data_IF_313490354738
#
_entry.id   IF_313490354738
#
_cell.length_a   1.000
_cell.length_b   1.000
_cell.length_c   1.000
_cell.angle_alpha   90.00
_cell.angle_beta   90.00
_cell.angle_gamma   90.00
#
_symmetry.space_group_name_H-M   'P 1'
#
loop_
_entity.id
_entity.type
_entity.pdbx_description
1 polymer ?
#
# COMPACT_ATOMS: atom_id res chain seq x y z
N UNK A 1 49.24 2.59 2.25
CA UNK A 1 48.69 1.58 1.59
C UNK A 1 47.33 1.89 2.35
N UNK A 2 46.20 2.45 2.01
CA UNK A 2 44.88 2.83 2.49
C UNK A 2 43.81 1.33 2.66
N UNK A 3 43.66 1.10 4.11
CA UNK A 3 42.69 0.38 4.55
C UNK A 3 40.81 0.31 3.37
N UNK A 4 40.99 -0.52 2.96
CA UNK A 4 40.07 -0.93 2.20
C UNK A 4 38.61 -0.80 3.23
N UNK A 5 37.64 0.10 3.44
CA UNK A 5 36.39 0.15 3.93
C UNK A 5 36.09 -1.12 3.76
N UNK A 6 35.64 -1.70 4.72
CA UNK A 6 34.69 -3.13 4.86
C UNK A 6 33.49 -2.98 4.46
N UNK A 7 33.20 -2.78 3.24
CA UNK A 7 32.25 -2.91 2.82
C UNK A 7 32.19 -4.94 2.38
N UNK A 8 30.84 -4.93 2.39
CA UNK A 8 31.00 -6.50 1.63
C UNK A 8 31.10 -6.42 0.42
N UNK A 9 31.43 -7.52 -0.27
CA UNK A 9 31.48 -7.63 -1.41
C UNK A 9 30.09 -7.84 -2.64
N UNK A 10 30.50 -7.55 -3.68
CA UNK A 10 28.83 -7.60 -4.33
C UNK A 10 28.57 -9.49 -4.18
N UNK A 11 27.40 -9.34 -4.24
CA UNK A 11 26.73 -10.73 -3.19
C UNK A 11 26.81 -11.47 -1.90
N UNK A 12 27.84 -10.76 -1.22
CA UNK A 12 27.52 -11.16 0.23
C UNK A 12 26.37 -10.78 0.76
N UNK A 13 25.29 -11.42 1.58
CA UNK A 13 24.37 -10.72 2.26
C UNK A 13 24.93 -10.12 3.58
N UNK A 14 24.37 -8.90 3.82
CA UNK A 14 24.65 -7.64 4.20
C UNK A 14 24.13 -7.91 5.46
N UNK A 15 24.62 -8.51 7.12
CA UNK A 15 24.73 -8.55 7.97
C UNK A 15 23.58 -7.81 8.52
N UNK A 16 22.33 -8.30 9.77
CA UNK A 16 21.24 -7.63 9.88
C UNK A 16 21.71 -6.95 10.92
N UNK A 17 21.45 -5.59 11.02
CA UNK A 17 21.75 -4.49 11.99
C UNK A 17 20.55 -4.87 12.86
N UNK A 18 21.48 -5.17 14.05
CA UNK A 18 20.61 -5.13 14.96
C UNK A 18 19.71 -4.11 15.61
N UNK A 19 18.55 -4.56 15.47
CA UNK A 19 17.55 -3.19 15.85
C UNK A 19 17.10 -2.47 14.40
N UNK A 20 17.23 -2.80 13.52
CA UNK A 20 17.01 -2.08 12.48
C UNK A 20 15.62 -2.84 12.12
N UNK A 21 14.16 -2.32 11.95
CA UNK A 21 13.30 -3.42 11.21
C UNK A 21 12.93 -1.99 9.65
N UNK A 22 12.94 -2.94 8.45
CA UNK A 22 12.85 -2.58 7.70
C UNK A 22 10.97 -2.77 7.32
N UNK A 23 9.81 -1.77 7.64
CA UNK A 23 8.84 -1.93 7.14
C UNK A 23 8.09 -1.48 5.50
N UNK A 24 7.86 -3.22 4.75
CA UNK A 24 7.09 -2.63 3.74
C UNK A 24 6.19 -2.24 3.95
N UNK A 25 5.41 -1.09 3.55
CA UNK A 25 3.99 -1.16 2.95
C UNK A 25 3.62 -0.11 1.93
N UNK A 26 2.51 -1.52 1.22
CA UNK A 26 2.32 -1.13 -0.11
C UNK A 26 0.56 0.37 0.46
N UNK A 27 0.98 1.50 -0.51
CA UNK A 27 -0.48 2.02 0.44
C UNK A 27 -0.60 2.56 -1.59
N UNK A 28 -1.65 2.69 -1.88
CA UNK A 28 -2.22 2.97 -3.01
C UNK A 28 -2.49 4.58 -3.21
N UNK A 29 -2.22 5.14 -1.98
CA UNK A 29 -2.42 7.13 -2.11
C UNK A 29 -1.26 7.39 -1.80
N UNK A 30 -0.49 7.82 -2.96
CA UNK A 30 0.65 8.14 -2.66
C UNK A 30 0.97 10.15 -2.92
N UNK A 31 1.58 10.70 -2.90
CA UNK A 31 1.58 12.21 -3.10
C UNK A 31 2.27 13.00 -1.65
N UNK A 32 2.70 14.31 -2.06
CA UNK A 32 3.29 15.29 -1.05
C UNK A 32 2.23 14.70 0.88
N UNK A 33 0.51 14.97 0.44
CA UNK A 33 0.45 15.44 1.33
C UNK A 33 -0.29 13.96 2.23
N UNK A 34 0.43 13.13 1.69
CA UNK A 34 0.26 11.37 2.16
C UNK A 34 1.18 10.95 2.74
N UNK A 35 2.32 11.16 2.48
CA UNK A 35 3.59 11.03 3.24
C UNK A 35 3.12 11.36 4.53
N UNK A 36 3.72 9.80 5.23
CA UNK A 36 3.46 9.53 7.23
C UNK A 36 5.14 10.48 7.30
N UNK A 37 5.25 10.35 8.93
CA UNK A 37 6.07 10.45 9.72
C UNK A 37 7.14 9.71 9.03
N UNK A 38 8.36 9.99 8.35
CA UNK A 38 9.23 8.68 7.53
C UNK A 38 10.49 8.39 8.60
N UNK A 39 10.58 8.76 9.90
CA UNK A 39 11.17 8.08 10.84
C UNK A 39 10.69 8.25 12.19
N UNK A 40 11.31 6.61 12.82
CA UNK A 40 11.47 6.81 14.50
C UNK A 40 12.73 6.02 14.97
N UNK A 41 12.65 5.67 16.24
CA UNK A 41 13.92 5.29 16.91
C UNK A 41 13.80 3.77 16.04
N UNK A 42 14.99 3.46 15.29
CA UNK A 42 15.55 1.86 14.97
C UNK A 42 14.34 1.99 13.51
N UNK A 43 13.77 2.80 12.59
CA UNK A 43 13.29 2.49 11.74
C UNK A 43 13.12 3.78 10.85
N UNK A 44 12.77 3.87 9.18
CA UNK A 44 12.56 4.84 8.29
C UNK A 44 11.51 3.88 7.63
N UNK A 45 10.85 4.68 7.22
CA UNK A 45 9.51 4.57 5.65
C UNK A 45 10.42 5.40 4.09
N UNK A 46 10.50 4.68 3.31
CA UNK A 46 10.84 4.70 2.37
C UNK A 46 9.80 4.26 0.57
N UNK A 47 10.30 5.10 -0.19
CA UNK A 47 9.53 4.75 -1.38
C UNK A 47 8.03 5.14 -1.31
N UNK A 48 7.07 3.88 -2.15
CA UNK A 48 5.46 4.10 -2.18
C UNK A 48 5.50 3.58 -0.87
N UNK A 49 6.14 2.58 -0.06
CA UNK A 49 5.69 2.48 1.58
C UNK A 49 5.07 4.16 2.02
N UNK A 50 6.17 4.88 1.76
CA UNK A 50 5.54 5.93 2.34
C UNK A 50 4.97 7.13 2.10
N UNK A 51 4.61 6.90 0.65
CA UNK A 51 3.52 7.55 -0.12
C UNK A 51 4.71 8.20 -1.29
N UNK A 52 5.54 8.00 -1.71
CA UNK A 52 6.80 8.72 -2.72
C UNK A 52 6.41 8.96 -3.82
N UNK A 53 4.93 8.52 -4.48
CA UNK A 53 4.53 8.45 -5.71
C UNK A 53 4.25 10.07 -6.50
N UNK A 54 4.85 10.46 -7.34
CA UNK A 54 4.48 11.30 -8.75
C UNK A 54 3.44 10.80 -8.79
N UNK A 55 1.89 11.44 -8.10
CA UNK A 55 0.46 11.13 -8.19
C UNK A 55 -0.24 11.68 -9.84
N UNK A 56 0.79 12.97 -10.62
CA UNK A 56 0.46 13.52 -11.66
C UNK A 56 0.65 12.49 -12.72
N UNK A 57 1.66 12.06 -13.08
CA UNK A 57 2.75 11.07 -13.61
C UNK A 57 2.44 9.98 -13.56
N UNK A 58 1.97 9.49 -12.48
CA UNK A 58 1.81 8.07 -11.82
C UNK A 58 3.44 7.59 -12.15
N UNK A 59 3.88 8.12 -11.16
CA UNK A 59 5.67 7.71 -11.55
C UNK A 59 5.89 7.92 -9.93
N UNK A 60 7.32 6.56 -9.13
CA UNK A 60 7.43 6.41 -7.81
C UNK A 60 8.94 5.96 -7.82
N UNK A 61 9.44 5.34 -9.48
CA UNK A 61 10.47 4.23 -9.01
C UNK A 61 11.67 5.17 -8.84
N UNK A 62 12.28 6.46 -9.19
CA UNK A 62 13.00 7.02 -9.43
C UNK A 62 12.94 7.90 -7.56
N UNK A 63 11.63 8.05 -6.96
CA UNK A 63 11.75 8.39 -5.84
C UNK A 63 12.00 7.40 -4.68
N UNK A 64 11.94 5.74 -5.43
CA UNK A 64 12.25 4.74 -4.23
C UNK A 64 13.49 4.92 -3.96
N UNK A 65 14.44 4.49 -4.74
CA UNK A 65 15.59 4.86 -5.65
C UNK A 65 16.15 5.85 -4.85
N UNK A 66 15.55 6.69 -5.09
CA UNK A 66 16.35 8.02 -3.98
C UNK A 66 16.49 8.17 -2.41
N UNK A 67 14.86 7.70 -2.34
CA UNK A 67 15.14 7.54 -1.13
C UNK A 67 15.68 6.48 -0.37
N UNK A 68 16.07 5.38 -0.80
CA UNK A 68 16.69 4.33 -0.46
C UNK A 68 18.71 4.36 -0.10
N UNK A 69 18.94 5.40 -0.88
CA UNK A 69 20.02 5.75 -0.84
C UNK A 69 20.09 6.85 0.46
N UNK A 70 19.11 7.75 0.21
CA UNK A 70 19.24 8.49 1.23
C UNK A 70 19.05 7.83 3.08
N UNK A 71 18.18 6.77 2.99
CA UNK A 71 17.91 6.02 4.02
C UNK A 71 19.06 5.61 4.62
N UNK A 72 20.00 4.96 3.87
CA UNK A 72 21.25 4.14 4.01
C UNK A 72 22.07 5.21 4.12
N UNK A 73 22.27 6.48 3.98
CA UNK A 73 23.32 7.31 4.56
C UNK A 73 23.30 7.78 5.49
N UNK A 74 21.89 7.56 6.09
CA UNK A 74 21.15 8.81 7.43
C UNK A 74 21.25 7.26 8.47
N UNK A 75 21.19 6.24 7.97
CA UNK A 75 21.46 4.98 8.97
C UNK A 75 22.90 4.46 9.09
N UNK A 76 23.47 4.91 8.13
CA UNK A 76 24.97 4.22 8.39
C UNK A 76 25.44 5.79 9.24
N UNK A 77 24.99 7.15 9.31
CA UNK A 77 25.75 8.07 10.04
C UNK A 77 24.60 7.65 11.47
N UNK A 78 23.91 7.20 11.87
CA UNK A 78 22.89 6.61 12.61
C UNK A 78 23.79 6.14 13.96
N UNK A 79 24.40 5.06 12.81
CA UNK A 79 25.15 3.29 13.53
C UNK A 79 26.40 4.12 13.90
N UNK A 80 27.30 5.18 12.79
CA UNK A 80 28.06 5.39 13.29
C UNK A 80 28.39 6.66 14.14
N UNK A 81 27.39 7.36 13.81
CA UNK A 81 27.78 8.47 15.21
C UNK A 81 26.89 8.46 16.36
N UNK A 82 25.71 8.12 16.24
CA UNK A 82 24.21 8.26 16.69
C UNK A 82 23.47 9.34 16.61
N UNK A 83 23.88 9.78 15.33
CA UNK A 83 22.82 11.04 14.47
C UNK A 83 21.68 10.34 14.80
N UNK A 84 20.47 11.21 15.11
CA UNK A 84 19.24 10.67 14.79
C UNK A 84 18.31 10.30 13.80
N UNK A 85 17.67 9.32 13.65
CA UNK A 85 17.38 9.54 11.69
C UNK A 85 16.36 10.35 11.41
N UNK A 86 15.84 11.07 12.06
CA UNK A 86 15.52 12.58 11.63
C UNK A 86 16.56 13.08 10.89
N UNK A 87 17.38 13.16 10.87
CA UNK A 87 18.07 13.68 9.28
C UNK A 87 17.78 13.25 8.36
N UNK A 88 16.91 11.80 8.38
CA UNK A 88 16.59 10.81 6.89
C UNK A 88 15.51 12.06 6.15
N UNK A 89 14.34 12.90 7.14
CA UNK A 89 13.62 13.65 6.63
C UNK A 89 13.68 14.92 6.44
N UNK A 90 14.75 15.41 6.90
CA UNK A 90 15.27 16.79 6.23
C UNK A 90 15.80 16.38 4.67
N UNK A 91 16.89 14.90 4.62
CA UNK A 91 17.35 15.26 3.60
C UNK A 91 16.44 14.93 2.45
N UNK A 92 15.08 13.58 2.43
CA UNK A 92 14.08 13.59 1.45
C UNK A 92 13.47 15.19 1.11
N UNK A 93 13.00 16.09 1.93
CA UNK A 93 12.76 17.28 2.03
C UNK A 93 13.20 18.41 1.10
N UNK A 94 14.63 17.98 1.66
CA UNK A 94 15.84 19.19 0.51
C UNK A 94 15.80 18.38 -0.94
N UNK A 95 15.57 16.80 -1.11
CA UNK A 95 16.04 16.51 -2.28
C UNK A 95 15.26 16.72 -3.49
N UNK A 96 15.17 16.39 -4.28
CA UNK A 96 14.23 16.56 -5.25
C UNK A 96 13.04 15.61 -5.12
N UNK A 97 13.00 14.99 -4.09
CA UNK A 97 11.55 14.09 -3.92
C UNK A 97 10.59 15.22 -3.13
N UNK A 98 11.15 15.46 -2.11
CA UNK A 98 9.87 16.92 -1.92
C UNK A 98 9.99 18.14 -2.58
N UNK A 99 10.88 18.05 -3.52
CA UNK A 99 11.29 19.25 -4.60
C UNK A 99 9.46 19.07 -5.56
N UNK A 100 9.69 17.61 -6.16
CA UNK A 100 9.14 17.19 -7.12
C UNK A 100 7.84 16.94 -6.48
N UNK A 101 7.21 16.23 -5.68
CA UNK A 101 6.05 16.07 -4.99
C UNK A 101 5.48 17.33 -4.73
N UNK A 102 6.35 18.41 -3.63
CA UNK A 102 5.86 19.62 -3.57
C UNK A 102 4.69 20.21 -4.56
N UNK A 103 5.71 20.23 -6.28
CA UNK A 103 4.51 20.62 -7.27
C UNK A 103 4.05 20.49 -7.48
N UNK A 104 3.57 18.91 -7.27
CA UNK A 104 2.52 18.33 -7.84
C UNK A 104 1.37 18.17 -6.66
N UNK A 105 1.41 18.30 -5.58
CA UNK A 105 0.72 18.17 -4.27
C UNK A 105 -0.63 18.16 -4.19
N UNK A 106 -1.48 18.99 -5.09
CA UNK A 106 -2.75 19.48 -5.37
C UNK A 106 -3.56 18.73 -6.51
N UNK A 107 -2.49 18.12 -7.11
CA UNK A 107 -3.33 17.81 -9.00
C UNK A 107 -4.14 16.65 -8.77
N UNK A 108 -3.61 15.97 -7.49
CA UNK A 108 -4.99 14.50 -7.31
C UNK A 108 -6.58 15.22 -6.88
N UNK A 109 -5.97 16.10 -6.04
CA UNK A 109 -7.73 16.76 -5.04
C UNK A 109 -8.35 17.37 -6.16
N UNK A 110 -7.48 17.87 -7.39
CA UNK A 110 -8.35 18.33 -8.76
C UNK A 110 -9.44 17.55 -9.08
N UNK A 111 -9.38 16.12 -9.41
CA UNK A 111 -9.70 15.52 -9.98
C UNK A 111 -11.38 15.17 -8.99
N UNK A 112 -11.45 15.66 -7.81
CA UNK A 112 -12.65 15.30 -7.07
C UNK A 112 -13.84 15.95 -7.59
N UNK A 113 -13.54 16.97 -8.57
CA UNK A 113 -14.25 17.46 -9.34
C UNK A 113 -14.66 17.04 -10.85
N UNK A 114 -14.70 15.66 -10.45
CA UNK A 114 -14.63 15.09 -12.33
C UNK A 114 -13.55 15.51 -13.30
N UNK A 115 -13.51 14.65 -13.97
CA UNK A 115 -12.52 14.76 -14.86
C UNK A 115 -12.17 15.45 -15.53
N UNK A 116 -13.37 16.78 -16.80
CA UNK A 116 -13.22 17.82 -17.14
C UNK A 116 -12.91 19.02 -16.08
N UNK A 117 -13.90 19.20 -14.65
CA UNK A 117 -13.29 20.36 -14.06
C UNK A 117 -12.10 20.35 -13.72
N UNK A 118 -11.51 18.50 -13.03
CA UNK A 118 -10.48 18.64 -12.28
C UNK A 118 -9.12 18.75 -13.31
N UNK A 119 -9.45 18.79 -14.57
CA UNK A 119 -7.84 18.27 -15.64
C UNK A 119 -8.06 19.92 -15.21
N UNK A 120 -8.49 21.18 -15.61
CA UNK A 120 -8.92 22.79 -15.53
C UNK A 120 -8.51 23.04 -14.40
N UNK A 121 -8.26 22.83 -13.27
CA UNK A 121 -7.95 23.28 -12.39
C UNK A 121 -6.25 22.64 -12.11
N UNK A 122 -6.02 21.16 -12.31
CA UNK A 122 -4.92 20.76 -12.36
C UNK A 122 -3.71 21.05 -12.95
N UNK A 123 -4.22 21.78 -14.08
CA UNK A 123 -3.00 21.99 -15.14
C UNK A 123 -2.40 23.25 -14.70
N UNK A 124 -3.46 24.28 -14.40
CA UNK A 124 -2.90 25.67 -13.77
C UNK A 124 -1.85 25.29 -12.15
N UNK A 125 -2.23 24.29 -11.54
CA UNK A 125 -1.52 23.69 -10.19
C UNK A 125 -0.35 23.32 -10.73
N UNK A 126 0.06 22.69 -11.81
CA UNK A 126 0.69 22.01 -12.21
C UNK A 126 2.19 22.90 -12.56
N UNK A 127 1.98 23.52 -13.39
CA UNK A 127 2.48 24.86 -14.29
C UNK A 127 2.77 26.00 -13.44
N UNK A 128 1.88 26.02 -12.18
CA UNK A 128 2.78 26.91 -11.74
C UNK A 128 3.20 26.14 -10.79
N UNK A 129 4.39 25.10 -10.34
CA UNK A 129 4.78 24.62 -9.85
C UNK A 129 4.25 24.44 -8.46
N UNK A 130 3.15 24.22 -8.31
CA UNK A 130 2.21 24.09 -6.69
C UNK A 130 2.47 25.19 -6.45
N UNK A 131 2.36 26.26 -6.83
CA UNK A 131 2.23 27.80 -6.29
C UNK A 131 0.49 28.09 -5.90
N UNK A 132 -0.38 27.69 -6.88
CA UNK A 132 -1.79 27.50 -6.88
C UNK A 132 -2.12 26.47 -6.87
N UNK A 133 -3.45 26.06 -6.23
CA UNK A 133 -3.60 26.76 -5.24
C UNK A 133 -2.66 26.75 -4.32
N UNK A 134 -3.06 27.93 -3.22
CA UNK A 134 -2.14 27.73 -1.62
C UNK A 134 -2.47 26.87 -0.69
N UNK A 135 -1.48 26.44 -0.13
CA UNK A 135 -2.19 25.56 1.14
C UNK A 135 -2.82 23.56 0.64
N UNK A 136 -2.50 22.80 1.63
CA UNK A 136 -3.53 21.52 1.52
C UNK A 136 -5.05 22.15 0.94
N UNK A 137 -5.03 21.16 -0.50
CA UNK A 137 -6.61 20.79 -0.92
C UNK A 137 -7.17 19.92 -0.30
N UNK A 138 -8.62 19.94 0.45
CA UNK A 138 -9.29 18.45 1.48
C UNK A 138 -9.26 17.40 -0.02
N UNK A 139 -9.31 16.48 0.63
CA UNK A 139 -9.74 15.05 0.40
C UNK A 139 -10.51 14.19 1.11
N UNK A 140 -11.44 13.44 -0.03
CA UNK A 140 -12.46 12.31 1.37
C UNK A 140 -11.75 11.27 1.57
N UNK A 141 -12.32 10.89 2.93
CA UNK A 141 -11.57 9.67 3.30
C UNK A 141 -12.23 8.80 2.71
N UNK A 142 -11.16 7.74 1.96
CA UNK A 142 -11.88 6.63 1.34
C UNK A 142 -12.53 5.67 2.21
N UNK A 143 -11.95 5.39 3.38
CA UNK A 143 -12.35 4.80 4.74
C UNK A 143 -13.45 5.60 5.35
N UNK A 144 -14.04 6.38 5.39
CA UNK A 144 -15.31 7.14 5.47
C UNK A 144 -16.65 6.94 4.59
N UNK A 145 -15.81 6.65 3.11
CA UNK A 145 -17.08 6.54 1.69
C UNK A 145 -18.08 5.42 2.47
N UNK A 146 -19.35 5.57 2.22
CA UNK A 146 -20.03 4.58 2.33
C UNK A 146 -19.95 3.35 1.15
N UNK A 147 -20.39 1.86 1.45
CA UNK A 147 -20.36 0.98 0.93
C UNK A 147 -21.05 1.35 -0.10
N UNK A 148 -20.57 1.07 -1.60
CA UNK A 148 -21.57 0.68 -2.75
C UNK A 148 -22.62 0.26 -2.68
N UNK A 149 -23.82 0.51 -2.71
CA UNK A 149 -25.05 -0.53 -2.62
C UNK A 149 -25.41 0.15 -3.54
N UNK A 150 -25.30 -1.01 -4.90
CA UNK A 150 -26.20 -0.66 -6.41
C UNK A 150 -26.04 -2.21 -7.30
N UNK A 151 -26.83 -2.54 -8.12
CA UNK A 151 -26.74 -3.47 -9.49
C UNK A 151 -25.90 -3.22 -10.11
N UNK A 152 -24.97 -4.02 -10.05
CA UNK A 152 -23.87 -4.17 -10.98
C UNK A 152 -23.97 -5.51 -12.24
N UNK A 153 -25.18 -6.54 -11.84
CA UNK A 153 -25.36 -7.85 -12.36
C UNK A 153 -25.37 -7.35 -13.94
N UNK A 154 -25.42 -6.38 -14.65
CA UNK A 154 -25.61 -6.41 -15.94
C UNK A 154 -24.56 -5.35 -16.94
N UNK A 155 -23.92 -4.65 -15.65
CA UNK A 155 -22.71 -4.18 -16.29
C UNK A 155 -21.50 -4.76 -17.30
N UNK A 156 -21.16 -6.25 -16.59
CA UNK A 156 -19.95 -6.72 -16.90
C UNK A 156 -20.51 -7.87 -17.69
N UNK A 157 -19.38 -8.30 -18.65
CA UNK A 157 -20.09 -9.62 -19.22
C UNK A 157 -19.44 -11.16 -18.33
N UNK A 158 -20.41 -11.52 -18.40
CA UNK A 158 -20.54 -12.97 -17.67
C UNK A 158 -19.40 -13.59 -17.93
N UNK A 159 -18.52 -14.28 -17.45
CA UNK A 159 -17.31 -15.00 -17.49
C UNK A 159 -17.57 -16.31 -18.58
N UNK A 160 -16.89 -16.32 -19.60
CA UNK A 160 -16.69 -17.58 -20.58
C UNK A 160 -15.84 -18.60 -20.48
N UNK A 161 -14.90 -18.50 -19.19
CA UNK A 161 -13.87 -19.25 -18.74
C UNK A 161 -12.64 -19.43 -19.56
N UNK A 162 -12.88 -18.75 -21.47
CA UNK A 162 -11.93 -18.66 -22.22
C UNK A 162 -11.03 -17.02 -22.28
N UNK A 163 -11.70 -16.15 -22.24
CA UNK A 163 -11.07 -14.63 -21.77
C UNK A 163 -11.52 -13.90 -21.31
N UNK A 164 -12.68 -14.25 -20.07
CA UNK A 164 -13.29 -13.48 -19.03
C UNK A 164 -13.18 -14.78 -17.73
N UNK A 165 -12.57 -15.05 -16.86
CA UNK A 165 -12.48 -15.94 -15.99
C UNK A 165 -13.38 -14.67 -14.61
N UNK A 166 -14.09 -15.59 -13.43
CA UNK A 166 -14.43 -14.98 -12.57
C UNK A 166 -13.30 -14.98 -11.57
N UNK A 167 -13.55 -14.12 -10.72
CA UNK A 167 -12.33 -13.49 -9.82
C UNK A 167 -11.44 -14.75 -8.81
N UNK A 168 -11.91 -15.93 -8.59
CA UNK A 168 -11.42 -17.02 -8.18
C UNK A 168 -10.62 -17.76 -9.10
N UNK A 169 -11.44 -18.17 -10.23
CA UNK A 169 -10.47 -19.26 -11.60
C UNK A 169 -9.46 -17.95 -11.64
N UNK A 170 -9.74 -16.57 -11.63
CA UNK A 170 -8.63 -15.53 -12.16
C UNK A 170 -7.51 -16.01 -11.15
N UNK A 171 -7.74 -15.85 -9.60
CA UNK A 171 -6.58 -15.98 -8.52
C UNK A 171 -5.72 -17.21 -9.24
N UNK A 172 -6.54 -18.57 -9.01
CA UNK A 172 -5.91 -20.07 -9.64
C UNK A 172 -5.23 -20.14 -10.86
N UNK A 173 -5.65 -19.45 -12.02
CA UNK A 173 -5.26 -19.18 -13.18
C UNK A 173 -3.82 -18.92 -13.16
N UNK A 174 -3.50 -17.67 -12.06
CA UNK A 174 -2.53 -16.59 -11.96
C UNK A 174 -1.16 -17.80 -11.55
N UNK A 175 -1.51 -18.71 -10.91
CA UNK A 175 -0.43 -19.70 -10.31
C UNK A 175 -0.20 -19.41 -8.53
N UNK A 176 -1.08 -18.76 -8.31
CA UNK A 176 -0.40 -18.28 -7.09
C UNK A 176 -0.60 -19.22 -6.14
N UNK A 177 0.26 -19.45 -5.51
CA UNK A 177 0.16 -20.58 -4.38
C UNK A 177 0.80 -19.49 -2.95
N UNK A 178 0.06 -20.27 -1.49
CA UNK A 178 0.31 -19.88 -0.08
C UNK A 178 0.72 -21.03 0.77
N UNK A 179 1.41 -20.95 1.62
CA UNK A 179 1.61 -22.11 2.48
C UNK A 179 0.66 -22.58 3.67
N UNK A 180 0.00 -24.03 3.07
CA UNK A 180 -1.56 -24.37 3.82
C UNK A 180 -0.98 -24.42 5.15
N UNK A 181 -0.08 -25.03 5.51
CA UNK A 181 0.13 -25.22 6.91
C UNK A 181 0.73 -23.23 7.78
N UNK A 182 0.72 -22.66 7.34
CA UNK A 182 1.47 -21.49 7.84
C UNK A 182 -0.04 -20.65 8.71
N UNK A 183 0.17 -19.93 10.21
CA UNK A 183 -0.83 -19.67 11.29
C UNK A 183 -1.77 -18.68 10.26
N UNK A 184 -2.80 -18.79 11.00
CA UNK A 184 -3.67 -17.42 10.37
C UNK A 184 -3.63 -16.22 10.90
N UNK A 185 -2.55 -15.58 9.36
CA UNK A 185 -2.45 -13.96 9.49
C UNK A 185 -3.93 -12.59 9.70
N UNK A 186 -5.21 -13.50 9.30
CA UNK A 186 -5.66 -12.64 8.88
C UNK A 186 -6.62 -12.33 10.42
N UNK A 187 -7.05 -11.68 11.13
CA UNK A 187 -7.78 -11.12 12.32
C UNK A 187 -8.94 -10.37 11.94
N UNK A 188 -10.53 -11.29 12.22
CA UNK A 188 -11.44 -10.87 12.41
C UNK A 188 -12.31 -10.80 13.26
N UNK A 189 -13.19 -9.72 13.76
CA UNK A 189 -14.02 -10.01 14.93
C UNK A 189 -15.47 -11.19 14.76
N UNK A 190 -15.57 -11.79 15.40
CA UNK A 190 -17.25 -12.48 15.49
C UNK A 190 -17.96 -10.99 16.12
N UNK A 191 -19.03 -11.88 15.04
CA UNK A 191 -20.26 -10.96 15.33
C UNK A 191 -20.24 -9.50 14.31
N UNK A 192 -19.66 -9.92 13.08
CA UNK A 192 -19.31 -8.95 12.27
C UNK A 192 -20.86 -8.42 11.70
N UNK A 193 -21.28 -6.92 11.47
CA UNK A 193 -22.01 -6.49 10.97
C UNK A 193 -22.54 -7.05 9.49
N UNK A 194 -23.72 -7.53 8.85
CA UNK A 194 -23.54 -8.30 7.82
C UNK A 194 -23.38 -7.49 6.50
N UNK A 195 -23.26 -6.32 6.17
CA UNK A 195 -22.89 -5.12 5.41
C UNK A 195 -21.83 -5.18 5.08
N UNK A 196 -20.82 -5.28 6.34
CA UNK A 196 -19.35 -5.64 6.35
C UNK A 196 -18.92 -6.70 6.11
N UNK A 197 -19.64 -7.85 6.50
CA UNK A 197 -19.10 -9.41 6.20
C UNK A 197 -19.05 -9.58 4.60
N UNK A 198 -20.19 -9.02 3.69
CA UNK A 198 -21.00 -9.39 2.52
C UNK A 198 -19.62 -7.72 1.89
N UNK A 199 -19.27 -7.40 2.27
CA UNK A 199 -18.33 -6.20 1.75
C UNK A 199 -17.05 -6.91 1.66
N UNK A 200 -16.49 -7.88 2.66
CA UNK A 200 -15.43 -8.56 2.55
C UNK A 200 -15.58 -9.77 1.59
N UNK A 201 -16.63 -10.49 1.60
CA UNK A 201 -17.12 -11.09 0.43
C UNK A 201 -17.05 -11.40 -0.95
N UNK A 202 -18.05 -10.20 -1.23
CA UNK A 202 -17.54 -9.49 -2.63
C UNK A 202 -16.32 -8.62 -3.09
N UNK A 203 -15.25 -8.32 -2.19
CA UNK A 203 -14.16 -7.46 -2.45
C UNK A 203 -12.87 -8.96 -2.82
N UNK A 204 -13.10 -9.82 -1.88
CA UNK A 204 -12.08 -10.52 -2.06
C UNK A 204 -12.26 -11.40 -3.25
N UNK A 205 -11.05 -11.19 -4.33
CA UNK A 205 -11.45 -12.39 -5.61
C UNK A 205 -10.76 -13.67 -5.09
N UNK A 206 -10.47 -14.04 -4.12
CA UNK A 206 -9.07 -15.48 -3.70
C UNK A 206 -10.54 -16.20 -2.71
N UNK A 207 -11.63 -16.03 -2.48
CA UNK A 207 -12.33 -16.45 -1.84
C UNK A 207 -11.97 -16.89 -0.06
N UNK A 208 -10.95 -15.45 0.35
CA UNK A 208 -11.09 -15.89 1.22
C UNK A 208 -11.99 -15.88 2.56
N UNK A 209 -13.19 -14.59 2.61
CA UNK A 209 -14.23 -14.67 3.26
C UNK A 209 -15.45 -15.17 2.62
N UNK A 210 -16.25 -15.84 3.73
CA UNK A 210 -17.72 -16.50 3.53
C UNK A 210 -18.50 -16.94 4.56
N UNK A 211 -19.75 -16.24 4.26
CA UNK A 211 -20.59 -16.60 5.30
C UNK A 211 -21.47 -17.76 4.91
N UNK A 212 -21.36 -18.25 5.97
CA UNK A 212 -21.97 -19.88 6.01
C UNK A 212 -23.26 -19.88 4.81
N UNK A 213 -23.50 -21.07 4.84
CA UNK A 213 -25.04 -20.88 4.18
C UNK A 213 -26.17 -21.31 4.84
N UNK A 214 -25.81 -21.58 6.30
CA UNK A 214 -26.75 -21.73 7.61
C UNK A 214 -26.54 -20.76 8.65
N UNK A 215 -25.81 -19.48 8.12
CA UNK A 215 -26.18 -17.62 9.12
C UNK A 215 -27.70 -17.40 8.79
N UNK A 216 -27.88 -16.88 9.96
CA UNK A 216 -29.13 -15.79 9.92
C UNK A 216 -29.45 -14.88 8.86
N UNK A 217 -30.36 -15.41 8.08
CA UNK A 217 -30.89 -14.20 6.98
C UNK A 217 -30.35 -12.71 7.14
N UNK A 218 -30.96 -12.30 8.60
CA UNK A 218 -30.31 -10.83 8.94
C UNK A 218 -29.29 -10.58 10.46
N UNK A 219 -29.04 -9.89 10.62
CA UNK A 219 -28.04 -9.54 11.49
C UNK A 219 -26.70 -9.74 11.36
N UNK A 220 -26.16 -9.34 12.54
CA UNK A 220 -24.21 -10.01 12.67
C UNK A 220 -24.32 -11.65 12.17
N UNK A 221 -22.98 -11.64 11.28
CA UNK A 221 -22.65 -13.22 11.39
C UNK A 221 -20.76 -13.44 11.55
N UNK A 222 -20.72 -14.50 11.84
CA UNK A 222 -19.32 -14.88 11.81
C UNK A 222 -18.84 -15.47 10.49
N UNK A 223 -17.95 -14.87 9.88
CA UNK A 223 -17.33 -14.99 9.22
C UNK A 223 -16.15 -16.24 9.04
N UNK A 224 -16.56 -17.08 7.84
CA UNK A 224 -15.35 -18.00 7.98
C UNK A 224 -14.00 -17.52 6.80
N UNK A 225 -12.90 -17.61 7.44
CA UNK A 225 -11.66 -16.99 6.82
C UNK A 225 -10.92 -18.44 6.50
N UNK A 226 -10.48 -18.39 5.06
CA UNK A 226 -9.98 -19.41 4.42
C UNK A 226 -8.47 -18.35 4.24
N UNK A 227 -8.02 -18.43 5.04
CA UNK A 227 -6.60 -17.19 4.78
C UNK A 227 -5.76 -18.38 4.34
N UNK A 228 -5.74 -19.23 3.70
CA UNK A 228 -4.57 -20.11 2.51
C UNK A 228 -4.75 -19.57 1.34
N UNK A 229 -6.22 -19.16 1.14
CA UNK A 229 -6.32 -18.48 -0.18
C UNK A 229 -5.58 -17.00 0.04
N UNK A 230 -5.61 -16.34 1.12
CA UNK A 230 -4.71 -14.69 0.78
C UNK A 230 -3.81 -14.45 -0.15
N UNK A 231 -3.88 -13.62 -0.85
CA UNK A 231 -2.97 -13.08 -1.26
C UNK A 231 -2.34 -12.01 -1.05
N UNK A 232 -2.61 -11.33 0.12
CA UNK A 232 -2.19 -10.53 1.07
C UNK A 232 -1.86 -8.90 0.55
N UNK A 233 -3.38 -8.81 -0.23
CA UNK A 233 -3.20 -7.20 -0.90
C UNK A 233 -3.69 -6.30 0.53
N UNK A 234 -3.97 -6.56 1.76
CA UNK A 234 -4.22 -5.26 2.69
C UNK A 234 -5.32 -5.14 2.94
N UNK A 235 -6.31 -5.29 1.79
CA UNK A 235 -7.70 -4.71 1.65
C UNK A 235 -8.41 -4.71 2.77
N UNK A 236 -8.61 -6.14 3.97
CA UNK A 236 -9.12 -5.85 4.68
C UNK A 236 -9.28 -4.87 5.91
N UNK A 237 -7.98 -4.16 5.80
CA UNK A 237 -7.82 -3.63 7.08
C UNK A 237 -8.76 -2.10 6.30
N UNK A 238 -8.97 -1.91 5.55
CA UNK A 238 -9.83 -0.66 5.11
C UNK A 238 -11.43 -0.76 5.93
N UNK A 239 -11.97 -1.65 6.06
CA UNK A 239 -13.17 -1.87 6.56
C UNK A 239 -13.33 -2.79 7.91
N UNK A 240 -12.57 -2.83 8.99
CA UNK A 240 -12.56 -3.35 10.03
C UNK A 240 -11.68 -3.95 10.26
N UNK A 241 -11.09 -5.28 9.60
CA UNK A 241 -9.99 -6.39 9.67
C UNK A 241 -8.62 -6.04 9.83
N UNK A 242 -7.72 -6.80 10.78
CA UNK A 242 -6.45 -6.70 10.77
C UNK A 242 -6.02 -7.81 9.77
N UNK A 243 -4.75 -7.44 9.29
CA UNK A 243 -4.03 -8.19 8.64
C UNK A 243 -2.23 -8.22 9.42
N UNK A 244 -2.57 -9.48 10.06
CA UNK A 244 -0.61 -9.63 10.46
C UNK A 244 0.54 -9.92 10.03
N UNK A 245 1.32 -9.98 9.84
CA UNK A 245 2.71 -10.25 8.71
C UNK A 245 2.53 -11.67 9.18
N UNK A 246 2.78 -12.63 8.14
CA UNK A 246 2.98 -13.93 7.88
C UNK A 246 3.96 -14.80 9.08
N UNK A 247 3.84 -15.49 9.69
CA UNK A 247 5.00 -15.75 10.12
C UNK A 247 6.03 -16.44 9.41
N UNK A 248 7.51 -16.00 10.20
CA UNK A 248 8.88 -16.29 8.91
C UNK A 248 8.55 -15.36 7.70
N UNK A 249 8.26 -13.94 7.73
CA UNK A 249 8.42 -13.25 6.43
C UNK A 249 7.54 -13.68 5.40
N UNK A 250 7.20 -15.28 5.54
CA UNK A 250 6.70 -15.65 4.05
C UNK A 250 5.36 -14.88 3.26
N UNK A 251 5.17 -15.21 2.76
CA UNK A 251 3.82 -14.27 1.17
C UNK A 251 3.41 -15.58 0.43
N UNK A 252 2.58 -14.95 -0.42
CA UNK A 252 2.22 -15.77 -1.31
C UNK A 252 3.36 -16.21 -2.47
N UNK A 253 3.59 -17.15 -2.95
CA UNK A 253 4.88 -17.48 -3.93
C UNK A 253 4.10 -17.16 -5.25
N UNK A 254 4.18 -16.62 -6.19
CA UNK A 254 3.61 -15.75 -7.58
C UNK A 254 4.56 -17.03 -8.13
N UNK A 255 4.17 -18.30 -9.15
CA UNK A 255 4.49 -18.32 -10.37
C UNK A 255 4.62 -17.69 -11.58
N UNK A 256 3.51 -17.05 -12.07
CA UNK A 256 3.02 -16.41 -13.12
C UNK A 256 2.79 -14.69 -12.67
N UNK A 257 3.54 -13.80 -13.00
CA UNK A 257 3.36 -12.18 -12.79
C UNK A 257 3.68 -11.67 -14.10
#
# INVERSE_FOLDING_TARGET
MAETSGLPEPGEPVPPVPGATVAVAVGAGGGYWSMPKLSMPGAVLVGDAAGMVDTAALKGVHHCIKSGILAAEAIYQNVKTGQALASYEDAVDQSSIGKELYQVRNARQAFQKGFVIGSLLAGPAIMSKGKVPRGRQEWHRDDAEPMFVGDTKDRYPKPDGKYIFDKLSSVYVSGNATRDDAPNHIRVRKNVPREIAETWQYMCPAGVYEIPDDAPASGPVDVVVNYTNCVQCGAITAKGGRLTPPEGGDGPLYTVT
#
